data_IF_037208312067
#
_entry.id   IF_037208312067
#
_cell.length_a   1.000
_cell.length_b   1.000
_cell.length_c   1.000
_cell.angle_alpha   90.00
_cell.angle_beta   90.00
_cell.angle_gamma   90.00
#
_symmetry.space_group_name_H-M   'P 1'
#
loop_
_entity.id
_entity.type
_entity.pdbx_description
1 polymer ?
#
# COMPACT_ATOMS: atom_id res chain seq x y z
N UNK A 1 -14.88 23.85 -7.72
CA UNK A 1 -14.19 23.03 -6.85
C UNK A 1 -14.03 23.18 -5.43
N UNK A 2 -14.98 22.90 -4.50
CA UNK A 2 -15.13 22.79 -3.13
C UNK A 2 -13.50 22.84 -2.78
N UNK A 3 -12.95 23.74 -1.91
CA UNK A 3 -11.88 23.82 -1.47
C UNK A 3 -11.62 22.66 -0.51
N UNK A 4 -11.40 21.62 0.15
CA UNK A 4 -11.16 21.21 1.47
C UNK A 4 -10.78 21.59 2.43
N UNK A 5 -10.97 21.81 3.58
CA UNK A 5 -10.85 22.72 4.93
C UNK A 5 -9.40 22.15 5.56
N UNK A 6 -8.29 23.10 6.08
CA UNK A 6 -6.95 22.58 6.30
C UNK A 6 -7.62 21.73 7.27
N UNK A 7 -7.93 21.84 8.08
CA UNK A 7 -8.40 20.05 8.72
C UNK A 7 -8.62 18.55 8.05
N UNK A 8 -9.72 19.12 7.03
CA UNK A 8 -9.61 17.59 6.31
C UNK A 8 -8.36 17.35 5.61
N UNK A 9 -7.52 18.19 4.91
CA UNK A 9 -6.26 18.35 4.06
C UNK A 9 -5.37 17.73 5.56
N UNK A 10 -5.11 18.21 6.37
CA UNK A 10 -4.35 17.90 7.63
C UNK A 10 -4.54 15.90 7.99
N UNK A 11 -6.11 16.22 8.38
CA UNK A 11 -6.26 14.49 8.56
C UNK A 11 -6.18 13.26 7.30
N UNK A 12 -6.52 13.86 6.03
CA UNK A 12 -6.14 12.94 4.97
C UNK A 12 -4.43 13.00 5.43
N UNK A 13 -3.71 13.80 5.17
CA UNK A 13 -2.09 13.58 5.14
C UNK A 13 -1.92 12.83 6.33
N UNK A 14 -2.03 13.06 7.38
CA UNK A 14 -1.99 12.14 8.78
C UNK A 14 -2.06 10.69 8.42
N UNK A 15 -3.47 10.76 8.04
CA UNK A 15 -3.46 8.91 7.95
C UNK A 15 -2.87 8.31 6.77
N UNK A 16 -2.56 9.06 5.66
CA UNK A 16 -1.78 8.31 4.69
C UNK A 16 -0.14 8.33 5.60
N UNK A 17 0.47 8.90 5.85
CA UNK A 17 1.13 8.82 6.88
C UNK A 17 1.31 7.87 7.72
N UNK A 18 0.15 7.45 8.58
CA UNK A 18 -0.03 6.05 9.76
C UNK A 18 -0.23 5.07 8.78
N UNK A 19 -0.83 5.67 7.63
CA UNK A 19 -1.45 3.93 6.88
C UNK A 19 0.14 3.63 6.01
N UNK A 20 1.36 3.90 5.65
CA UNK A 20 2.13 4.03 5.37
C UNK A 20 3.22 3.38 6.35
N UNK A 21 3.31 3.70 7.53
CA UNK A 21 3.78 3.58 8.82
C UNK A 21 3.58 1.86 9.53
N UNK A 22 1.93 1.57 8.96
CA UNK A 22 1.65 0.21 9.40
C UNK A 22 2.28 -0.93 8.46
N UNK A 23 2.04 -0.15 6.89
CA UNK A 23 2.78 -1.24 5.72
C UNK A 23 4.17 -1.82 6.61
N UNK A 24 5.08 -0.35 6.55
CA UNK A 24 6.56 -0.58 6.87
C UNK A 24 6.69 -1.69 8.26
N UNK A 25 5.75 -1.81 8.73
CA UNK A 25 6.09 -2.67 10.38
C UNK A 25 5.74 -3.98 9.18
N UNK A 26 5.60 -4.07 8.63
CA UNK A 26 4.79 -5.52 8.18
C UNK A 26 5.97 -6.09 7.35
N UNK A 27 6.65 -4.69 6.75
CA UNK A 27 7.80 -5.08 5.34
C UNK A 27 8.70 -5.44 6.85
N UNK A 28 9.47 -4.81 7.98
CA UNK A 28 10.42 -5.33 8.56
C UNK A 28 10.39 -6.31 9.20
N UNK A 29 9.10 -6.71 9.23
CA UNK A 29 9.29 -8.27 10.00
C UNK A 29 8.86 -9.42 8.93
N UNK A 30 8.48 -8.94 7.39
CA UNK A 30 9.00 -9.73 6.38
C UNK A 30 10.31 -9.60 6.04
N UNK A 31 11.52 -8.74 6.08
CA UNK A 31 12.70 -8.48 5.62
C UNK A 31 12.82 -7.71 4.30
N UNK A 32 13.46 -6.68 4.28
CA UNK A 32 13.42 -6.14 2.96
C UNK A 32 14.15 -7.10 1.93
N UNK A 33 14.88 -8.15 2.11
CA UNK A 33 15.87 -8.69 1.26
C UNK A 33 14.66 -9.68 0.73
N UNK A 34 14.17 -10.51 1.25
CA UNK A 34 12.67 -11.23 0.89
C UNK A 34 12.11 -10.54 -0.01
N UNK A 35 11.71 -9.42 0.23
CA UNK A 35 11.03 -8.67 -0.63
C UNK A 35 11.76 -8.48 -1.98
N UNK A 36 12.89 -7.71 -2.07
CA UNK A 36 13.43 -7.67 -2.65
C UNK A 36 13.90 -8.51 -4.10
N UNK A 37 13.66 -10.08 -3.38
CA UNK A 37 13.99 -11.17 -3.99
C UNK A 37 12.69 -11.70 -4.89
N UNK A 38 11.16 -10.70 -4.11
CA UNK A 38 10.10 -11.07 -4.52
C UNK A 38 9.88 -9.82 -6.16
N UNK A 39 10.18 -8.73 -6.26
CA UNK A 39 9.84 -7.79 -6.78
C UNK A 39 11.20 -8.00 -8.18
N UNK A 40 12.65 -8.88 -7.41
CA UNK A 40 13.29 -9.13 -8.78
C UNK A 40 12.69 -10.35 -9.78
N UNK A 41 11.76 -11.26 -9.44
CA UNK A 41 11.02 -12.50 -9.56
C UNK A 41 9.73 -11.90 -10.28
N UNK A 42 9.48 -10.44 -10.28
CA UNK A 42 8.30 -9.97 -10.79
C UNK A 42 7.06 -9.92 -9.98
N UNK A 43 6.80 -10.98 -8.93
CA UNK A 43 6.31 -11.23 -8.20
C UNK A 43 5.70 -9.66 -7.23
N UNK A 44 4.30 -9.83 -6.80
CA UNK A 44 3.62 -8.84 -6.13
C UNK A 44 3.70 -9.02 -4.63
N UNK A 45 4.69 -8.15 -4.15
CA UNK A 45 4.76 -7.97 -2.61
C UNK A 45 3.37 -8.22 -1.86
N UNK A 46 2.33 -7.19 -2.55
CA UNK A 46 1.30 -7.28 -1.34
C UNK A 46 0.45 -8.49 -1.71
N UNK A 47 0.63 -9.16 -3.06
CA UNK A 47 -0.38 -10.13 -3.66
C UNK A 47 -0.06 -11.18 -2.30
N UNK A 48 1.28 -11.88 -2.28
CA UNK A 48 2.13 -12.33 -1.78
C UNK A 48 1.35 -12.59 -0.10
N UNK A 49 1.55 -11.18 0.56
CA UNK A 49 1.47 -10.85 1.98
C UNK A 49 -0.16 -11.25 2.06
N UNK A 50 -0.90 -10.61 1.44
CA UNK A 50 -2.36 -11.22 1.39
C UNK A 50 -2.78 -12.40 0.86
N UNK A 51 -2.38 -13.04 0.50
CA UNK A 51 -1.86 -14.82 0.53
C UNK A 51 -1.84 -15.18 1.96
N UNK A 52 -0.86 -14.92 2.12
CA UNK A 52 -0.13 -15.17 3.89
C UNK A 52 -1.10 -14.84 4.87
N UNK A 53 -2.16 -14.01 4.51
CA UNK A 53 -2.86 -13.11 5.76
C UNK A 53 -4.32 -14.24 6.13
N UNK A 54 -4.91 -14.25 7.26
CA UNK A 54 -5.80 -15.10 7.53
C UNK A 54 -7.54 -14.39 6.84
N UNK A 55 -8.36 -15.22 6.76
CA UNK A 55 -9.43 -14.30 5.67
C UNK A 55 -10.07 -13.30 6.47
N UNK A 56 -10.13 -13.83 8.30
CA UNK A 56 -10.63 -12.46 8.76
C UNK A 56 -9.15 -11.05 8.79
N UNK A 57 -8.16 -11.75 8.69
CA UNK A 57 -6.93 -10.54 8.67
C UNK A 57 -6.98 -9.71 7.23
N UNK A 58 -7.48 -10.63 5.84
CA UNK A 58 -7.85 -9.54 4.48
C UNK A 58 -9.13 -8.97 5.10
N UNK A 59 -10.62 -9.03 5.55
CA UNK A 59 -11.40 -8.59 5.49
C UNK A 59 -10.97 -7.58 6.39
N UNK A 60 -10.25 -7.21 7.44
CA UNK A 60 -10.15 -6.07 8.11
C UNK A 60 -9.08 -5.16 7.37
N UNK A 61 -8.04 -5.82 6.65
CA UNK A 61 -7.45 -4.37 5.72
C UNK A 61 -7.89 -4.40 4.81
N UNK A 62 -9.07 -5.14 4.11
CA UNK A 62 -10.00 -4.32 3.02
C UNK A 62 -10.93 -3.39 3.76
N UNK A 63 -11.33 -3.89 4.38
CA UNK A 63 -12.35 -2.61 5.23
C UNK A 63 -11.65 -1.31 5.62
N UNK A 64 -10.31 -1.41 6.05
CA UNK A 64 -9.31 0.10 6.53
C UNK A 64 -9.05 0.44 5.04
N UNK A 65 -8.75 -0.43 4.34
CA UNK A 65 -8.22 0.78 2.67
C UNK A 65 -9.55 1.16 2.18
N UNK A 66 -10.95 0.61 2.02
CA UNK A 66 -11.71 0.62 1.83
C UNK A 66 -12.24 2.05 2.57
N UNK A 67 -12.03 2.34 3.42
CA UNK A 67 -11.93 3.48 4.65
C UNK A 67 -11.26 4.64 4.01
N UNK A 68 -10.11 4.34 3.64
CA UNK A 68 -8.94 4.97 3.28
C UNK A 68 -9.26 5.69 1.93
N UNK A 69 -9.68 4.79 1.12
CA UNK A 69 -10.20 5.42 -0.60
C UNK A 69 -11.34 6.16 -0.31
N UNK A 70 -12.24 6.18 0.57
CA UNK A 70 -13.75 6.76 0.89
C UNK A 70 -13.34 8.14 1.17
N UNK A 71 -12.48 8.10 1.79
CA UNK A 71 -11.52 9.69 2.64
C UNK A 71 -10.59 10.24 1.09
N UNK A 72 -10.11 9.23 0.37
CA UNK A 72 -10.04 9.98 -1.11
C UNK A 72 -7.87 9.74 -1.07
N UNK A 73 -8.00 8.73 0.03
CA UNK A 73 -6.31 8.30 -0.11
C UNK A 73 -6.84 7.08 -1.18
N UNK A 74 -4.98 7.34 -2.15
CA UNK A 74 -5.51 5.97 -3.09
C UNK A 74 -4.27 5.50 -2.23
N UNK A 75 -4.01 4.10 -3.29
CA UNK A 75 -2.78 3.04 -2.62
C UNK A 75 -2.06 3.65 -3.53
N UNK A 76 -1.82 4.42 -3.87
CA UNK A 76 -0.81 5.46 -4.81
C UNK A 76 -0.01 6.30 -3.51
N UNK A 77 -0.87 7.10 -3.16
CA UNK A 77 -0.76 7.78 -2.18
C UNK A 77 0.46 7.31 -1.03
N UNK A 78 -0.59 5.84 -0.34
CA UNK A 78 0.29 5.18 0.81
C UNK A 78 1.41 4.70 -0.21
N UNK A 79 1.39 4.22 -0.91
CA UNK A 79 2.77 3.58 -1.44
C UNK A 79 3.43 4.57 -1.71
N UNK A 80 3.24 5.65 -2.24
CA UNK A 80 4.30 6.92 -2.39
C UNK A 80 4.64 7.25 -0.50
N UNK A 81 3.88 7.55 0.10
CA UNK A 81 4.49 7.47 1.45
C UNK A 81 5.11 6.54 2.27
N UNK A 82 4.95 5.58 1.87
CA UNK A 82 6.12 3.99 2.14
C UNK A 82 7.86 4.39 1.84
N UNK A 83 7.43 4.68 0.74
CA UNK A 83 8.81 4.67 -0.21
C UNK A 83 9.30 6.16 0.45
N UNK A 84 8.90 6.67 0.68
CA UNK A 84 8.79 8.29 1.57
C UNK A 84 10.17 7.58 2.72
N UNK A 85 8.96 7.15 3.70
CA UNK A 85 9.22 6.74 5.17
C UNK A 85 10.88 5.37 4.84
N UNK A 86 10.28 4.92 3.88
CA UNK A 86 11.60 3.63 4.05
C UNK A 86 12.33 3.69 2.26
N UNK A 87 13.49 4.46 2.13
CA UNK A 87 14.11 5.02 1.06
C UNK A 87 14.66 3.47 0.27
N UNK A 88 14.87 2.85 0.90
CA UNK A 88 15.62 1.29 0.36
C UNK A 88 14.64 0.60 -0.15
N UNK A 89 13.07 0.75 -0.01
CA UNK A 89 11.92 0.49 -1.00
C UNK A 89 11.50 1.34 -2.38
N UNK A 90 12.09 2.11 -2.39
CA UNK A 90 12.25 3.11 -3.70
C UNK A 90 12.51 2.88 -4.80
N UNK A 91 13.71 2.06 -4.56
CA UNK A 91 14.45 1.74 -5.78
C UNK A 91 13.47 0.20 -6.75
N UNK A 92 13.49 -0.43 -5.29
CA UNK A 92 12.06 -1.87 -5.51
C UNK A 92 10.80 -1.24 -6.29
N UNK A 93 10.25 -0.43 -5.73
CA UNK A 93 8.99 -0.07 -6.42
C UNK A 93 9.39 0.89 -7.96
N UNK A 94 10.70 1.54 -8.16
CA UNK A 94 10.66 2.19 -8.91
C UNK A 94 12.03 2.12 -10.00
N UNK A 95 12.46 0.74 -9.87
CA UNK A 95 13.53 0.17 -10.25
C UNK A 95 13.07 -0.55 -11.53
N UNK A 96 11.72 -1.03 -11.60
CA UNK A 96 11.40 -1.68 -12.58
C UNK A 96 9.75 -0.78 -12.94
N UNK A 97 9.87 -0.86 -14.46
CA UNK A 97 8.92 -0.13 -15.15
C UNK A 97 7.90 -1.12 -14.76
N UNK A 98 6.57 0.08 -14.66
CA UNK A 98 4.98 -0.70 -14.48
C UNK A 98 5.35 -1.63 -12.81
N UNK A 99 5.92 -1.63 -12.23
CA UNK A 99 5.88 -2.62 -10.68
C UNK A 99 5.00 -1.97 -10.03
N UNK A 100 5.70 -0.73 -9.47
CA UNK A 100 4.60 0.02 -8.46
C UNK A 100 3.23 0.25 -9.52
N UNK A 101 3.05 0.09 -10.34
CA UNK A 101 1.41 0.55 -11.29
C UNK A 101 0.44 -0.41 -11.06
N UNK A 102 1.56 -2.02 -11.24
CA UNK A 102 0.82 -3.84 -10.66
C UNK A 102 0.67 -3.40 -9.51
N UNK A 103 1.44 -2.99 -8.45
CA UNK A 103 0.93 -3.38 -6.89
C UNK A 103 0.09 -2.29 -7.03
N UNK A 104 -0.14 -1.17 -7.31
CA UNK A 104 -1.34 -0.28 -7.33
C UNK A 104 -2.52 -0.88 -7.60
N UNK A 105 -2.71 -1.51 -8.97
CA UNK A 105 -3.53 -2.49 -9.51
C UNK A 105 -4.26 -3.38 -9.06
N UNK A 106 -3.18 -4.24 -8.35
CA UNK A 106 -3.50 -5.43 -7.39
C UNK A 106 -4.36 -5.30 -5.86
N UNK A 107 -3.35 -3.82 -5.45
CA UNK A 107 -4.08 -3.38 -4.20
C UNK A 107 -5.67 -3.05 -4.70
N UNK A 108 -6.17 -1.90 -5.59
CA UNK A 108 -7.21 -1.79 -5.95
C UNK A 108 -8.07 -2.40 -6.17
N UNK A 109 -8.06 -3.90 -6.83
CA UNK A 109 -8.56 -4.48 -7.30
C UNK A 109 -9.15 -5.75 -5.84
N UNK A 110 -8.00 -5.95 -4.60
CA UNK A 110 -8.44 -6.20 -3.85
C UNK A 110 -9.23 -5.51 -3.04
N UNK A 111 -8.88 -4.35 -2.99
CA UNK A 111 -10.44 -3.42 -1.91
C UNK A 111 -11.45 -3.19 -2.73
N UNK A 112 -11.55 -3.64 -4.16
CA UNK A 112 -13.06 -3.45 -4.79
C UNK A 112 -13.95 -5.12 -4.98
N UNK A 113 -12.79 -6.00 -4.45
CA UNK A 113 -13.14 -7.68 -4.76
C UNK A 113 -13.50 -7.91 -6.14
N UNK A 114 -12.63 -7.06 -7.00
CA UNK A 114 -12.15 -8.13 -8.26
C UNK A 114 -11.35 -8.80 -8.31
N UNK A 115 -10.27 -8.73 -7.31
CA UNK A 115 -9.69 -10.15 -7.29
C UNK A 115 -10.54 -11.73 -6.86
N UNK A 116 -10.80 -12.14 -7.92
CA UNK A 116 -11.13 -13.55 -8.20
C UNK A 116 -10.53 -14.69 -8.63
#
# INVERSE_FOLDING_TARGET
MMVKSFMERSARHFLTIKAARELRKEIERAGLENLKILADAGKSIFGIYLDGCSPEEQTRIRRDFNTLLQLGITPDMVLSELAGQMPELAPIMEGKEGYKKGEIEKLEAFVREEAK
#
